data_IF_015279392224
#
_entry.id   IF_015279392224
#
_cell.length_a   1.000
_cell.length_b   1.000
_cell.length_c   1.000
_cell.angle_alpha   90.00
_cell.angle_beta   90.00
_cell.angle_gamma   90.00
#
_symmetry.space_group_name_H-M   'P 1'
#
loop_
_entity.id
_entity.type
_entity.pdbx_description
1 polymer ?
#
# COMPACT_ATOMS: atom_id res chain seq x y z
N UNK A 1 -4.17 -2.87 -1.47
CA UNK A 1 -5.58 -2.07 -2.47
C UNK A 1 -6.71 -2.59 -1.55
N UNK A 2 -7.49 -2.15 -1.13
CA UNK A 2 -8.92 -3.25 -0.58
C UNK A 2 -9.83 -2.84 -1.54
N UNK A 3 -10.62 -4.45 -2.29
CA UNK A 3 -11.40 -4.22 -2.95
C UNK A 3 -12.73 -3.57 -2.84
N UNK A 4 -13.60 -3.00 -3.27
CA UNK A 4 -14.77 -3.05 -3.13
C UNK A 4 -15.35 -4.25 -2.98
N UNK A 5 -16.51 -3.92 -1.74
CA UNK A 5 -17.46 -4.94 -1.32
C UNK A 5 -16.48 -6.18 -0.76
N UNK A 6 -15.50 -6.12 -0.16
CA UNK A 6 -14.57 -6.89 0.64
C UNK A 6 -14.40 -6.41 2.09
N UNK A 7 -15.13 -5.29 2.18
CA UNK A 7 -14.88 -5.46 3.88
C UNK A 7 -16.33 -4.72 4.11
N UNK A 8 -16.45 -5.83 5.13
CA UNK A 8 -18.15 -5.72 5.60
C UNK A 8 -17.52 -4.33 7.07
N UNK A 9 -16.50 -4.68 7.12
CA UNK A 9 -16.45 -3.56 8.26
C UNK A 9 -15.39 -3.03 7.83
N UNK A 10 -15.82 -1.07 8.04
CA UNK A 10 -14.50 0.06 7.71
C UNK A 10 -12.89 -0.26 8.05
N UNK A 11 -12.17 0.27 7.47
CA UNK A 11 -10.94 0.62 8.14
C UNK A 11 -10.16 1.83 8.14
N UNK A 12 -9.40 1.88 8.94
CA UNK A 12 -8.94 3.14 9.49
C UNK A 12 -7.42 3.09 9.01
N UNK A 13 -7.22 4.49 8.41
CA UNK A 13 -5.67 3.87 7.92
C UNK A 13 -4.59 5.22 8.52
N UNK A 14 -3.40 5.35 9.26
CA UNK A 14 -2.62 5.98 9.20
C UNK A 14 -1.67 6.16 8.47
N UNK A 15 -1.03 7.02 7.76
CA UNK A 15 -0.05 7.10 6.96
C UNK A 15 0.98 8.64 6.94
N UNK A 16 2.05 7.65 7.38
CA UNK A 16 3.49 8.44 7.01
C UNK A 16 4.08 8.54 5.50
N UNK A 17 4.17 10.26 5.04
CA UNK A 17 4.79 10.33 4.13
C UNK A 17 5.98 10.55 4.09
N UNK A 18 7.17 10.30 3.01
CA UNK A 18 8.80 10.55 3.13
C UNK A 18 8.31 11.85 1.60
N UNK A 19 9.61 12.55 1.82
CA UNK A 19 9.86 12.83 0.75
C UNK A 19 10.82 12.22 0.02
N UNK A 20 11.00 11.65 -1.46
CA UNK A 20 11.69 11.09 -1.81
C UNK A 20 11.81 11.62 -3.40
N UNK A 21 12.86 12.06 -3.72
CA UNK A 21 13.12 13.14 -5.21
C UNK A 21 12.32 14.12 -5.11
N UNK A 22 11.87 14.93 -4.56
CA UNK A 22 10.86 15.95 -4.02
C UNK A 22 9.64 15.36 -4.09
N UNK A 23 8.87 13.96 -4.24
CA UNK A 23 7.53 13.62 -4.57
C UNK A 23 7.43 12.97 -2.98
N UNK A 24 6.48 13.45 -2.39
CA UNK A 24 5.47 13.23 -1.24
C UNK A 24 4.97 11.40 -1.26
N UNK A 25 5.81 10.47 -0.85
CA UNK A 25 5.20 9.21 -0.89
C UNK A 25 4.96 8.49 0.11
N UNK A 26 3.34 8.00 0.04
CA UNK A 26 3.29 7.66 1.50
C UNK A 26 3.71 5.86 2.03
N UNK A 27 5.03 6.00 2.25
CA UNK A 27 6.37 5.15 2.76
C UNK A 27 5.97 4.17 4.08
N UNK A 28 4.73 4.65 4.77
CA UNK A 28 4.81 3.97 6.05
C UNK A 28 3.12 4.31 5.87
N UNK A 29 2.30 2.55 5.88
CA UNK A 29 0.87 3.09 6.46
C UNK A 29 0.29 2.12 7.23
N UNK A 30 -0.46 2.26 8.27
CA UNK A 30 -0.91 1.37 8.94
C UNK A 30 -3.13 0.84 9.10
N UNK A 31 -2.96 0.06 9.13
CA UNK A 31 -4.52 -0.02 9.40
C UNK A 31 -5.30 -1.19 10.37
N UNK A 32 -6.23 -0.61 10.60
CA UNK A 32 -7.09 -1.57 11.74
C UNK A 32 -8.43 -1.30 11.30
N UNK A 33 -9.48 -2.32 12.21
CA UNK A 33 -10.52 -1.77 11.89
C UNK A 33 -10.94 -0.69 12.45
N UNK A 34 -12.35 0.14 12.38
CA UNK A 34 -12.56 0.90 13.19
C UNK A 34 -14.50 0.80 12.42
N UNK A 35 -15.18 1.76 13.62
CA UNK A 35 -16.11 1.97 13.65
C UNK A 35 -16.74 3.39 12.79
N UNK A 36 -17.98 2.89 11.29
CA UNK A 36 -18.13 4.39 10.59
C UNK A 36 -18.12 5.92 11.03
N UNK A 37 -17.90 6.26 12.52
CA UNK A 37 -17.53 7.15 13.28
C UNK A 37 -16.03 7.51 12.73
N UNK A 38 -15.18 6.44 12.87
CA UNK A 38 -13.74 6.35 12.88
C UNK A 38 -12.84 6.21 13.77
N UNK A 39 -13.70 5.38 14.99
CA UNK A 39 -13.08 4.92 16.03
C UNK A 39 -12.87 3.59 16.17
N UNK A 40 -11.25 2.84 16.53
CA UNK A 40 -10.58 2.22 16.42
C UNK A 40 -11.04 0.88 17.13
N UNK A 41 -11.51 -0.09 16.22
CA UNK A 41 -12.36 -1.15 17.28
C UNK A 41 -11.29 -2.13 17.27
N UNK A 42 -10.23 -2.53 16.96
CA UNK A 42 -9.00 -3.67 17.64
C UNK A 42 -7.77 -2.60 17.60
N UNK A 43 -6.61 -2.93 18.79
CA UNK A 43 -5.56 -2.49 18.78
C UNK A 43 -4.64 -3.37 17.57
N UNK A 44 -5.18 -4.39 17.13
CA UNK A 44 -4.24 -5.14 16.14
C UNK A 44 -4.34 -4.31 14.72
N UNK A 45 -2.88 -3.56 14.57
CA UNK A 45 -2.62 -3.20 12.92
C UNK A 45 -1.65 -3.81 12.00
N UNK A 46 -1.98 -3.79 11.06
CA UNK A 46 -1.42 -4.33 10.05
C UNK A 46 -0.49 -3.19 9.53
N UNK A 47 0.41 -3.23 9.11
CA UNK A 47 1.45 -2.48 8.77
C UNK A 47 2.39 -3.28 7.23
N UNK A 48 2.43 -1.55 6.54
CA UNK A 48 3.01 -1.96 5.13
C UNK A 48 4.07 -0.90 5.32
N UNK A 49 5.19 -1.39 4.69
CA UNK A 49 6.39 -0.30 5.07
C UNK A 49 7.46 -0.66 3.64
N UNK A 50 7.29 0.40 3.10
CA UNK A 50 8.16 0.49 2.17
C UNK A 50 9.47 1.52 2.45
N UNK A 51 10.71 0.68 2.09
CA UNK A 51 11.96 1.06 2.02
C UNK A 51 12.92 1.14 1.04
N UNK A 52 13.83 1.65 1.23
CA UNK A 52 15.02 1.86 -0.45
C UNK A 52 14.17 1.94 -1.52
N UNK A 53 12.91 2.87 -1.59
CA UNK A 53 12.07 3.02 -2.47
C UNK A 53 13.28 4.18 -3.33
N UNK A 54 13.20 3.80 -4.79
CA UNK A 54 14.19 4.79 -5.54
C UNK A 54 13.42 5.16 -7.16
N UNK A 55 13.97 5.93 -7.63
CA UNK A 55 13.39 6.33 -8.81
C UNK A 55 13.98 6.24 -10.32
N UNK A 56 13.14 6.06 -11.22
CA UNK A 56 14.41 6.21 -12.27
C UNK A 56 15.17 4.91 -12.31
N UNK A 57 14.88 3.59 -12.36
CA UNK A 57 15.69 2.55 -11.89
C UNK A 57 16.10 2.06 -13.29
N UNK A 58 15.73 2.80 -14.42
CA UNK A 58 16.09 1.87 -16.08
C UNK A 58 15.32 0.65 -15.86
N UNK A 59 14.20 0.26 -15.48
CA UNK A 59 13.63 -0.88 -15.22
C UNK A 59 13.41 -1.07 -16.73
N UNK A 60 13.94 -2.67 -17.17
CA UNK A 60 13.63 -2.85 -18.28
C UNK A 60 11.89 -3.08 -19.08
N UNK A 61 11.47 -2.70 -20.37
CA UNK A 61 10.36 -3.35 -20.53
C UNK A 61 10.00 -4.64 -20.67
N UNK A 62 10.95 -5.43 -21.27
CA UNK A 62 10.83 -7.03 -21.20
C UNK A 62 10.46 -7.57 -20.10
N UNK A 63 10.65 -7.40 -18.72
CA UNK A 63 10.79 -7.72 -17.49
C UNK A 63 8.61 -7.62 -17.07
N UNK A 64 8.16 -6.83 -17.82
CA UNK A 64 6.69 -6.82 -18.06
C UNK A 64 5.90 -7.82 -19.12
N UNK A 65 6.70 -8.46 -20.00
CA UNK A 65 5.96 -8.67 -20.93
C UNK A 65 5.56 -10.11 -20.29
N UNK A 66 4.41 -10.81 -20.89
CA UNK A 66 4.05 -11.44 -20.71
C UNK A 66 5.17 -12.62 -21.21
N UNK A 67 5.30 -13.78 -20.70
CA UNK A 67 6.24 -14.99 -20.84
C UNK A 67 4.68 -15.58 -21.62
N UNK A 68 5.28 -16.31 -22.84
CA UNK A 68 4.47 -16.94 -23.49
C UNK A 68 5.14 -18.37 -23.22
N UNK A 69 3.75 -18.48 -22.02
CA UNK A 69 3.85 -20.16 -21.64
C UNK A 69 3.53 -20.91 -22.73
N UNK A 70 5.36 -21.56 -23.47
CA UNK A 70 4.99 -22.90 -24.08
C UNK A 70 4.00 -23.85 -23.24
N UNK A 71 2.90 -24.19 -23.55
CA UNK A 71 1.81 -25.63 -23.10
C UNK A 71 2.27 -26.74 -23.37
#
# INVERSE_FOLDING_TARGET
>A
MVDYNVVKQPLIMRVTYKSIDGVMIPAYRKYTKATWKGEVLDEKWVEDIAEDIKFNQNIPKALFEAKATSK
#
